data_IF_927312623087
#
_entry.id   IF_927312623087
#
_cell.length_a   1.000
_cell.length_b   1.000
_cell.length_c   1.000
_cell.angle_alpha   90.00
_cell.angle_beta   90.00
_cell.angle_gamma   90.00
#
_symmetry.space_group_name_H-M   'P 1'
#
loop_
_entity.id
_entity.type
_entity.pdbx_description
1 polymer ?
#
# COMPACT_ATOMS: atom_id res chain seq x y z
N UNK A 1 12.62 4.81 -9.41
CA UNK A 1 12.31 5.03 -8.10
C UNK A 1 11.77 3.91 -7.39
N UNK A 2 12.38 3.40 -6.63
CA UNK A 2 12.38 2.41 -5.53
C UNK A 2 11.03 2.87 -4.92
N UNK A 3 10.55 1.59 -5.10
CA UNK A 3 8.74 1.12 -4.47
C UNK A 3 8.87 0.54 -3.13
N UNK A 4 8.43 1.24 -1.91
CA UNK A 4 7.94 0.72 -0.94
C UNK A 4 6.35 0.53 -0.60
N UNK A 5 6.37 -0.74 0.45
CA UNK A 5 4.57 -1.20 0.57
C UNK A 5 4.81 -1.12 2.29
N UNK A 6 3.94 -0.27 2.40
CA UNK A 6 3.93 0.57 3.76
C UNK A 6 2.63 -0.85 4.59
N UNK A 7 2.73 -1.94 5.05
CA UNK A 7 1.71 -2.37 5.89
C UNK A 7 1.66 -2.03 7.13
N UNK A 8 0.60 -1.13 7.48
CA UNK A 8 0.18 -0.32 8.84
C UNK A 8 -1.13 -0.62 9.58
N UNK A 9 -0.99 -0.86 10.60
CA UNK A 9 -2.40 -0.97 11.19
C UNK A 9 -2.70 0.54 11.35
N UNK A 10 -3.73 1.27 11.74
CA UNK A 10 -4.18 2.30 11.50
C UNK A 10 -3.50 3.51 11.19
N UNK A 11 -3.03 4.01 10.33
CA UNK A 11 -2.18 5.20 10.13
C UNK A 11 -2.99 6.73 10.20
N UNK A 12 -2.52 7.36 11.73
CA UNK A 12 -3.32 8.50 11.67
C UNK A 12 -3.38 9.53 10.07
N UNK A 13 -4.60 10.29 9.85
CA UNK A 13 -4.75 10.68 8.51
C UNK A 13 -3.45 12.20 8.42
N UNK A 14 -3.12 12.80 9.58
CA UNK A 14 -2.22 13.70 9.66
C UNK A 14 -0.49 12.76 9.20
N UNK A 15 -0.37 11.90 10.10
CA UNK A 15 0.65 11.27 9.33
C UNK A 15 1.02 10.64 7.89
N UNK A 16 -0.06 10.44 7.11
CA UNK A 16 -0.31 10.04 5.68
C UNK A 16 0.21 11.18 5.33
N UNK A 17 0.04 12.56 5.43
CA UNK A 17 0.60 13.72 4.63
C UNK A 17 2.22 13.98 4.37
N UNK A 18 3.05 13.26 5.56
CA UNK A 18 4.13 13.93 5.28
C UNK A 18 4.64 12.57 4.87
N UNK A 19 4.12 11.69 3.48
CA UNK A 19 4.15 10.75 2.79
C UNK A 19 3.73 11.09 1.48
N UNK A 20 3.50 12.47 1.29
CA UNK A 20 3.11 13.41 0.22
C UNK A 20 1.92 13.10 -0.43
N UNK A 21 1.79 13.63 -1.75
CA UNK A 21 0.36 14.09 -2.06
C UNK A 21 -0.11 12.49 -3.03
N UNK A 22 -1.59 11.81 -2.57
CA UNK A 22 -2.09 10.70 -3.37
C UNK A 22 -1.83 11.25 -4.68
N UNK A 23 -0.77 9.97 -5.60
CA UNK A 23 -0.68 9.68 -7.04
C UNK A 23 -2.04 9.02 -7.50
N UNK A 24 -2.18 7.85 -6.91
CA UNK A 24 -3.10 6.96 -7.18
C UNK A 24 -3.49 6.23 -6.07
N UNK A 25 -5.07 4.94 -6.25
CA UNK A 25 -5.67 4.16 -5.54
C UNK A 25 -5.53 3.37 -6.21
N UNK A 26 -4.92 2.12 -6.23
CA UNK A 26 -5.50 0.73 -6.45
C UNK A 26 -6.06 -0.85 -5.31
N UNK A 27 -6.85 -1.24 -6.16
CA UNK A 27 -7.24 -2.67 -6.02
C UNK A 27 -6.51 -3.39 -7.04
N UNK A 28 -5.65 -4.53 -6.25
CA UNK A 28 -5.13 -5.69 -6.97
C UNK A 28 -5.61 -6.81 -6.88
N UNK A 29 -6.01 -7.69 -7.72
CA UNK A 29 -6.34 -9.09 -8.31
C UNK A 29 -5.56 -10.02 -8.01
N UNK A 30 -5.22 -10.89 -7.11
CA UNK A 30 -4.13 -12.11 -6.78
C UNK A 30 -4.96 -13.53 -7.13
N UNK A 31 -4.19 -14.39 -7.06
CA UNK A 31 -5.19 -15.89 -6.75
C UNK A 31 -5.18 -15.99 -5.59
N UNK A 32 -4.79 -15.22 -4.31
CA UNK A 32 -5.37 -15.75 -2.83
C UNK A 32 -6.72 -14.48 -2.20
N UNK A 33 -7.09 -13.85 -3.46
CA UNK A 33 -8.03 -12.62 -3.25
C UNK A 33 -7.83 -11.28 -3.64
N UNK A 34 -8.60 -10.24 -3.51
CA UNK A 34 -8.77 -8.84 -3.80
C UNK A 34 -7.77 -8.22 -2.86
N UNK A 35 -6.61 -7.27 -3.00
CA UNK A 35 -6.21 -6.84 -2.27
C UNK A 35 -5.95 -4.90 -2.39
N UNK A 36 -7.23 -4.72 -1.38
CA UNK A 36 -6.82 -2.66 -1.60
C UNK A 36 -8.31 -2.04 -0.98
N UNK A 37 -8.46 -0.72 -0.98
CA UNK A 37 -7.50 0.27 -1.68
C UNK A 37 -6.33 0.20 -1.18
N UNK A 38 -4.82 -0.27 -2.13
CA UNK A 38 -3.53 0.71 -1.87
C UNK A 38 -3.70 2.17 -2.23
N UNK A 39 -3.06 2.84 -1.84
CA UNK A 39 -2.37 4.20 -2.22
C UNK A 39 -1.53 4.53 -2.46
N UNK A 40 -1.30 5.09 -3.42
CA UNK A 40 -0.09 5.39 -3.68
C UNK A 40 0.64 6.57 -3.43
N UNK A 41 1.59 7.25 -3.06
CA UNK A 41 2.37 8.38 -2.36
C UNK A 41 3.12 8.98 -2.85
N UNK A 42 3.66 10.02 -3.05
CA UNK A 42 5.29 10.66 -3.63
C UNK A 42 5.69 11.03 -2.14
N UNK A 43 6.53 10.03 -1.90
CA UNK A 43 7.64 10.88 -0.88
C UNK A 43 8.94 11.19 -1.51
N UNK A 44 9.15 12.16 -0.80
CA UNK A 44 10.60 13.08 -1.98
C UNK A 44 12.02 11.59 -2.46
N UNK A 45 11.91 10.45 -1.74
CA UNK A 45 13.52 9.73 -2.17
C UNK A 45 12.08 8.57 -2.92
N UNK A 46 10.90 8.34 -2.61
CA UNK A 46 10.80 7.15 -3.23
C UNK A 46 9.11 6.92 -3.47
N UNK A 47 8.59 6.21 -3.96
CA UNK A 47 7.11 5.84 -4.77
C UNK A 47 6.31 4.89 -3.26
N UNK A 48 5.45 5.09 -2.42
CA UNK A 48 5.24 4.37 -1.15
C UNK A 48 3.64 4.47 -1.67
N UNK A 49 4.06 2.70 -1.51
CA UNK A 49 1.97 1.97 -1.19
C UNK A 49 1.94 2.12 0.32
N UNK A 50 0.73 2.22 0.40
CA UNK A 50 0.19 1.94 1.87
C UNK A 50 -1.38 0.74 2.21
N UNK A 51 -1.14 0.17 2.89
CA UNK A 51 -2.42 -0.51 2.85
C UNK A 51 -2.33 -1.20 4.32
N UNK A 52 -3.83 -0.95 4.95
CA UNK A 52 -4.93 -0.46 4.74
C UNK A 52 -4.83 1.07 4.06
N UNK A 53 -5.15 1.77 3.62
CA UNK A 53 -5.01 3.12 3.33
C UNK A 53 -6.20 3.79 3.95
N UNK A 54 -7.40 2.98 4.81
CA UNK A 54 -8.29 3.39 5.17
C UNK A 54 -9.17 2.22 6.42
N UNK A 55 -9.47 2.55 7.36
CA UNK A 55 -9.84 1.60 8.42
C UNK A 55 -9.31 0.68 8.52
N UNK A 56 -10.10 -0.50 9.40
CA UNK A 56 -9.15 -1.26 9.73
C UNK A 56 -9.16 -2.85 8.57
N UNK A 57 -8.08 -2.95 8.07
CA UNK A 57 -8.47 -4.14 7.22
C UNK A 57 -9.39 -5.24 7.72
N UNK A 58 -10.29 -5.75 7.57
CA UNK A 58 -11.47 -6.92 7.94
C UNK A 58 -10.64 -8.37 7.95
N UNK A 59 -9.35 -8.30 6.63
CA UNK A 59 -8.40 -9.28 6.90
C UNK A 59 -7.26 -8.97 6.06
N UNK A 60 -6.31 -9.18 6.76
CA UNK A 60 -5.05 -9.00 5.59
C UNK A 60 -4.56 -10.64 5.08
N UNK A 61 -4.66 -11.06 4.27
CA UNK A 61 -4.07 -12.34 3.66
C UNK A 61 -2.65 -11.99 3.32
N UNK A 62 -1.52 -12.30 3.54
CA UNK A 62 -0.52 -12.66 3.94
C UNK A 62 0.32 -12.75 2.50
N UNK A 63 -0.04 -13.51 1.60
CA UNK A 63 0.28 -14.70 0.22
C UNK A 63 -0.54 -13.04 -0.35
N UNK A 64 -1.43 -12.63 -0.32
CA UNK A 64 -2.73 -12.16 -1.46
C UNK A 64 -1.34 -10.46 -0.95
N UNK A 65 -1.40 -10.36 -0.29
CA UNK A 65 -0.54 -8.82 0.58
C UNK A 65 1.27 -8.92 -0.69
N UNK A 66 1.70 -9.93 -0.17
CA UNK A 66 3.09 -10.36 -0.76
C UNK A 66 2.61 -10.33 -2.39
N UNK A 67 1.65 -10.89 -3.00
CA UNK A 67 1.47 -11.09 -4.37
C UNK A 67 1.20 -9.70 -4.94
N UNK A 68 0.46 -9.29 -4.49
CA UNK A 68 0.26 -7.53 -4.64
C UNK A 68 1.36 -6.73 -4.59
N UNK A 69 2.38 -6.73 -3.93
CA UNK A 69 3.46 -6.28 -3.70
C UNK A 69 4.31 -6.22 -5.01
N UNK A 70 4.40 -7.86 -5.44
CA UNK A 70 5.82 -8.31 -6.60
C UNK A 70 4.55 -7.78 -7.82
N UNK A 71 3.28 -7.40 -7.70
CA UNK A 71 2.84 -7.22 -9.54
C UNK A 71 2.84 -5.54 -9.30
N UNK A 72 2.80 -4.77 -7.71
CA UNK A 72 3.41 -3.64 -7.88
C UNK A 72 4.24 -3.06 -8.03
N UNK A 73 6.04 -4.45 -8.29
CA UNK A 73 6.78 -3.61 -8.56
C UNK A 73 7.73 -3.20 -6.87
N UNK A 74 6.96 -3.72 -5.76
CA UNK A 74 7.78 -3.17 -4.63
C UNK A 74 9.12 -3.84 -4.37
N UNK A 75 9.79 -3.22 -4.12
CA UNK A 75 11.12 -3.65 -3.98
C UNK A 75 11.38 -3.78 -1.97
N UNK A 76 10.29 -3.36 -1.27
CA UNK A 76 10.41 -3.40 0.16
C UNK A 76 9.07 -3.15 0.70
N UNK A 77 9.00 -4.13 1.82
CA UNK A 77 7.50 -4.36 2.50
C UNK A 77 8.24 -3.48 3.79
#
# INVERSE_FOLDING_TARGET
>A
MPHLLILALPVPPRSLETLGALIDARTVQTPFGLVGPLARRHAASASVWILPYFGSPTRTDPRATLWAAKDLGVQRI
#
